data_IF_183185623377
#
_entry.id   IF_183185623377
#
_cell.length_a   1.000
_cell.length_b   1.000
_cell.length_c   1.000
_cell.angle_alpha   90.00
_cell.angle_beta   90.00
_cell.angle_gamma   90.00
#
_symmetry.space_group_name_H-M   'P 1'
#
loop_
_entity.id
_entity.type
_entity.pdbx_description
1 polymer ?
#
# COMPACT_ATOMS: atom_id res chain seq x y z
N UNK A 1 18.22 0.76 17.13
CA UNK A 1 18.66 0.01 16.44
C UNK A 1 17.58 -0.38 15.80
N UNK A 2 16.32 -1.23 16.79
CA UNK A 2 15.11 -2.14 15.77
C UNK A 2 14.18 -0.87 14.85
N UNK A 3 14.25 0.42 15.34
CA UNK A 3 13.12 1.58 14.09
C UNK A 3 14.17 1.51 13.08
N UNK A 4 15.23 1.70 13.27
CA UNK A 4 16.27 1.53 11.93
C UNK A 4 15.65 0.20 10.73
N UNK A 5 15.72 -0.77 11.49
CA UNK A 5 15.63 -2.35 10.81
C UNK A 5 14.27 -2.27 10.17
N UNK A 6 13.17 -1.86 11.27
CA UNK A 6 11.91 -1.56 10.51
C UNK A 6 11.77 -0.85 9.40
N UNK A 7 12.43 0.37 9.54
CA UNK A 7 11.97 1.37 8.15
C UNK A 7 12.81 0.71 6.91
N UNK A 8 13.94 0.25 7.56
CA UNK A 8 14.04 -0.51 5.81
C UNK A 8 13.79 -1.55 5.51
N UNK A 9 13.26 -2.54 6.46
CA UNK A 9 12.41 -3.65 6.26
C UNK A 9 11.29 -2.88 5.06
N UNK A 10 10.50 -2.28 5.82
CA UNK A 10 8.91 -1.82 5.28
C UNK A 10 9.76 -0.99 3.77
N UNK A 11 11.05 -0.30 3.50
CA UNK A 11 11.43 0.17 2.23
C UNK A 11 11.78 -0.71 1.39
N UNK A 12 12.56 -1.72 1.99
CA UNK A 12 12.87 -2.77 1.13
C UNK A 12 11.53 -3.39 0.35
N UNK A 13 10.44 -3.60 1.43
CA UNK A 13 9.42 -4.70 0.74
C UNK A 13 8.66 -3.44 -0.44
N UNK A 14 8.10 -2.19 0.19
CA UNK A 14 7.41 -1.30 -0.97
C UNK A 14 8.55 -1.37 -2.26
N UNK A 15 9.60 -1.16 -2.51
CA UNK A 15 10.84 -0.81 -3.40
C UNK A 15 10.40 -2.48 -4.14
N UNK A 16 10.01 -3.23 -3.45
CA UNK A 16 10.20 -4.63 -3.93
C UNK A 16 8.57 -4.81 -5.02
N UNK A 17 7.30 -4.03 -4.48
CA UNK A 17 6.37 -4.27 -4.95
C UNK A 17 6.19 -3.04 -5.93
N UNK A 18 7.13 -2.24 -5.94
CA UNK A 18 7.09 -1.48 -6.75
C UNK A 18 7.53 -1.59 -8.21
N UNK A 19 8.92 -2.87 -8.15
CA UNK A 19 9.59 -3.17 -9.06
C UNK A 19 8.41 -4.18 -9.89
N UNK A 20 7.71 -5.09 -9.16
CA UNK A 20 6.43 -5.85 -9.18
C UNK A 20 5.53 -5.09 -9.95
N UNK A 21 4.72 -4.53 -9.68
CA UNK A 21 3.95 -3.21 -10.85
C UNK A 21 4.46 -3.24 -11.90
N UNK A 22 5.61 -2.70 -11.56
CA UNK A 22 6.32 -1.80 -13.12
C UNK A 22 6.61 -3.48 -14.12
N UNK A 23 7.25 -4.53 -13.47
CA UNK A 23 7.42 -5.80 -14.34
C UNK A 23 5.72 -6.54 -15.10
N UNK A 24 5.05 -6.47 -13.79
CA UNK A 24 3.77 -7.06 -14.45
C UNK A 24 2.80 -5.92 -15.49
N UNK A 25 2.97 -4.56 -15.08
CA UNK A 25 2.65 -3.92 -16.12
C UNK A 25 3.68 -3.70 -17.28
N UNK A 26 4.54 -4.20 -17.62
CA UNK A 26 5.33 -4.27 -18.77
C UNK A 26 5.09 -5.82 -19.36
N UNK A 27 4.77 -7.01 -18.30
CA UNK A 27 4.73 -8.37 -18.86
C UNK A 27 2.94 -8.25 -19.79
N UNK A 28 2.56 -7.56 -18.87
CA UNK A 28 0.65 -7.24 -19.44
C UNK A 28 0.39 -6.95 -20.90
N UNK A 29 1.22 -5.55 -21.28
CA UNK A 29 1.09 -4.86 -22.24
C UNK A 29 2.21 -5.18 -23.40
N UNK A 30 2.76 -5.75 -23.02
CA UNK A 30 4.13 -5.76 -24.32
C UNK A 30 4.09 -7.32 -24.34
N UNK A 31 4.21 -8.50 -23.66
CA UNK A 31 4.49 -9.86 -23.91
C UNK A 31 3.17 -10.51 -24.05
N UNK A 32 1.86 -10.36 -23.14
CA UNK A 32 0.91 -11.02 -23.35
C UNK A 32 0.00 -10.90 -23.26
N UNK A 33 0.11 -9.68 -24.45
CA UNK A 33 -1.09 -8.29 -25.18
C UNK A 33 -2.87 -8.75 -25.80
N UNK A 34 -3.15 -9.18 -24.27
CA UNK A 34 -4.41 -9.29 -24.14
C UNK A 34 -5.50 -8.34 -24.70
N UNK A 35 -6.30 -8.69 -25.43
CA UNK A 35 -6.96 -8.01 -25.78
C UNK A 35 -8.44 -7.58 -25.14
N UNK A 36 -7.92 -6.80 -23.94
CA UNK A 36 -8.78 -6.03 -22.83
C UNK A 36 -9.27 -4.66 -23.66
N UNK A 37 -10.25 -4.76 -24.14
CA UNK A 37 -10.75 -3.41 -24.82
C UNK A 37 -10.83 -2.37 -23.37
N UNK A 38 -10.83 -2.53 -22.11
CA UNK A 38 -11.68 -2.00 -21.42
C UNK A 38 -10.60 -1.02 -20.98
N UNK A 39 -10.47 0.38 -21.17
CA UNK A 39 -9.88 1.37 -20.49
C UNK A 39 -10.57 1.83 -19.25
N UNK A 40 -9.56 0.72 -18.45
CA UNK A 40 -7.88 1.43 -18.26
C UNK A 40 -6.59 0.20 -18.38
N UNK A 41 -7.23 -0.92 -18.49
CA UNK A 41 -6.05 -2.02 -18.67
C UNK A 41 -5.14 -1.46 -20.23
N UNK A 42 -5.53 -0.80 -21.55
CA UNK A 42 -4.93 -0.41 -22.71
C UNK A 42 -3.53 0.17 -22.61
N UNK A 43 -3.42 1.46 -21.16
CA UNK A 43 -2.30 1.79 -20.91
C UNK A 43 -1.36 1.47 -20.11
N UNK A 44 -0.26 1.28 -20.56
CA UNK A 44 1.38 0.91 -19.76
C UNK A 44 1.20 1.43 -18.41
N UNK A 45 1.19 3.00 -18.56
CA UNK A 45 1.20 3.63 -17.73
C UNK A 45 0.09 3.37 -16.61
N UNK A 46 -1.00 2.94 -17.33
CA UNK A 46 -2.11 3.15 -16.29
C UNK A 46 -2.61 1.85 -15.07
N UNK A 47 -1.80 0.51 -16.44
CA UNK A 47 -1.84 -0.42 -15.71
C UNK A 47 -0.77 -0.95 -14.74
N UNK A 48 0.38 -0.28 -14.62
CA UNK A 48 1.60 -0.39 -13.60
C UNK A 48 0.60 0.48 -12.68
N UNK A 49 0.04 1.79 -12.92
CA UNK A 49 -0.44 2.61 -11.22
C UNK A 49 -1.54 1.59 -10.71
N UNK A 50 -2.00 0.99 -11.46
CA UNK A 50 -3.60 0.12 -10.96
C UNK A 50 -2.94 -1.05 -10.25
N UNK A 51 -1.85 -1.43 -10.72
CA UNK A 51 -1.15 -2.71 -9.83
C UNK A 51 -0.22 -2.25 -9.28
N UNK A 52 0.51 -1.50 -8.93
CA UNK A 52 1.05 -0.28 -7.92
C UNK A 52 -0.02 -0.14 -6.52
N UNK A 53 -1.29 0.65 -6.82
CA UNK A 53 -2.43 0.36 -5.81
C UNK A 53 -2.52 -0.85 -5.10
N UNK A 54 -3.13 -1.85 -6.10
CA UNK A 54 -3.60 -2.92 -5.74
C UNK A 54 -2.61 -3.86 -4.91
N UNK A 55 -1.19 -4.16 -5.07
CA UNK A 55 -0.17 -4.83 -4.42
C UNK A 55 0.13 -3.93 -3.49
N UNK A 56 -0.04 -2.41 -3.32
CA UNK A 56 0.23 -2.14 -1.58
C UNK A 56 -0.98 -2.22 -1.01
N UNK A 57 -2.43 -2.00 -1.46
CA UNK A 57 -3.20 -2.07 -0.48
C UNK A 57 -3.11 -3.71 0.02
N UNK A 58 -3.00 -5.23 -0.85
CA UNK A 58 -2.56 -6.33 -0.31
C UNK A 58 -1.68 -6.14 0.41
N UNK A 59 -0.37 -5.51 0.43
CA UNK A 59 0.53 -5.53 1.52
C UNK A 59 -0.06 -4.83 2.94
N UNK A 60 -0.40 -3.90 2.84
CA UNK A 60 -0.89 -3.20 3.56
C UNK A 60 -1.67 -4.28 4.43
N UNK A 61 -2.51 -5.16 3.81
CA UNK A 61 -3.56 -5.88 4.58
C UNK A 61 -2.67 -7.24 4.96
N UNK A 62 -1.72 -7.06 4.22
CA UNK A 62 -0.68 -8.89 5.32
C UNK A 62 -0.27 -8.54 6.46
N UNK A 63 0.18 -6.24 6.32
CA UNK A 63 1.15 -6.21 7.55
C UNK A 63 0.36 -5.67 8.64
N UNK A 64 -0.90 -5.13 8.36
CA UNK A 64 -1.95 -4.97 9.23
C UNK A 64 -2.06 -5.53 10.56
N UNK A 65 -2.09 -7.04 10.35
CA UNK A 65 -1.96 -8.04 11.54
C UNK A 65 -0.59 -7.75 12.45
N UNK A 66 0.47 -7.91 11.85
CA UNK A 66 1.53 -7.69 13.00
C UNK A 66 2.08 -6.40 13.53
N UNK A 67 0.98 -5.59 13.54
CA UNK A 67 0.76 -4.56 14.40
C UNK A 67 -0.43 -4.25 14.97
N UNK A 68 0.38 -4.09 16.99
CA UNK A 68 -0.48 -4.23 17.92
C UNK A 68 -1.48 -3.65 17.67
N UNK A 69 -3.10 -4.28 17.51
CA UNK A 69 -4.34 -3.60 17.11
C UNK A 69 -5.44 -3.28 18.09
N UNK A 70 -5.09 -3.23 19.11
CA UNK A 70 -5.66 -3.36 20.75
C UNK A 70 -5.41 -2.72 21.89
N UNK A 71 -5.28 -1.39 22.36
CA UNK A 71 -5.22 -0.71 23.17
C UNK A 71 -6.46 -1.16 23.98
N UNK A 72 -6.68 -1.98 25.13
CA UNK A 72 -7.93 -2.05 25.40
C UNK A 72 -7.49 -1.01 27.15
N UNK A 73 -8.23 0.24 26.70
CA UNK A 73 -8.41 1.30 27.70
C UNK A 73 -9.66 0.54 29.16
N UNK A 74 -8.89 0.50 30.09
CA UNK A 74 -10.09 -0.13 30.66
C UNK A 74 -10.29 1.14 31.93
N UNK A 75 -11.45 1.50 31.86
CA UNK A 75 -11.76 2.57 32.82
C UNK A 75 -12.53 2.31 34.01
N UNK A 76 -11.33 1.93 34.80
CA UNK A 76 -11.93 2.04 36.36
C UNK A 76 -12.08 2.91 37.33
N UNK A 77 -13.33 2.93 37.76
CA UNK A 77 -13.58 3.58 38.73
C UNK A 77 -12.37 3.64 40.22
N UNK A 78 -12.69 4.33 40.99
CA UNK A 78 -11.90 5.01 41.72
C UNK A 78 -11.74 3.92 43.14
N UNK A 79 -13.06 2.69 42.79
CA UNK A 79 -13.41 1.49 44.01
C UNK A 79 -12.60 0.68 42.96
N UNK A 80 -12.28 1.12 42.02
CA UNK A 80 -11.61 -0.70 41.26
C UNK A 80 -12.88 -1.58 40.30
N UNK A 81 -13.84 -1.15 40.03
CA UNK A 81 -14.91 -1.51 39.58
C UNK A 81 -14.95 -0.88 37.82
N UNK A 82 -15.00 -2.30 36.99
CA UNK A 82 -15.15 -2.43 35.62
C UNK A 82 -16.00 -1.47 34.77
N UNK A 83 -15.86 -0.45 34.71
CA UNK A 83 -17.69 0.50 33.88
C UNK A 83 -17.78 -0.20 32.85
N UNK A 84 -16.87 -0.12 31.48
CA UNK A 84 -17.24 -0.64 30.34
C UNK A 84 -15.69 -1.40 29.65
N UNK A 85 -15.29 -1.66 28.88
CA UNK A 85 -14.34 -1.63 28.31
C UNK A 85 -14.90 -1.50 26.47
N UNK A 86 -14.43 -0.13 26.48
CA UNK A 86 -14.19 0.18 25.36
C UNK A 86 -12.85 -0.13 24.25
N UNK A 87 -13.61 -1.11 22.87
CA UNK A 87 -12.31 -1.14 21.77
C UNK A 87 -11.74 -0.48 21.28
N UNK A 88 -10.48 0.48 22.05
CA UNK A 88 -10.02 1.25 20.95
C UNK A 88 -8.77 0.76 19.83
N UNK A 89 -9.47 1.05 18.68
CA UNK A 89 -7.98 0.53 17.87
C UNK A 89 -6.76 1.66 17.98
N UNK A 90 -5.98 0.65 18.30
CA UNK A 90 -4.49 1.28 18.45
C UNK A 90 -3.95 2.18 17.27
N UNK A 91 -3.76 3.75 17.57
CA UNK A 91 -3.44 4.46 16.72
C UNK A 91 -2.14 4.19 15.55
N UNK A 92 -1.73 3.16 16.24
CA UNK A 92 -0.02 2.79 15.57
C UNK A 92 -0.57 1.73 14.15
N UNK A 93 -1.84 0.82 14.52
CA UNK A 93 -2.43 -0.01 13.25
C UNK A 93 -3.02 0.70 12.19
N UNK A 94 -3.76 1.96 12.91
CA UNK A 94 -3.98 2.72 11.66
C UNK A 94 -3.28 3.74 10.38
N UNK A 95 -2.48 4.00 11.13
CA UNK A 95 -1.09 5.07 10.66
C UNK A 95 -0.57 4.24 9.81
N UNK A 96 0.04 2.65 10.10
CA UNK A 96 0.86 2.13 9.38
C UNK A 96 -0.21 1.70 8.26
N UNK A 97 -1.57 1.13 8.17
CA UNK A 97 -2.18 0.68 7.33
C UNK A 97 -2.60 1.80 6.33
N UNK A 98 -3.09 3.40 7.07
CA UNK A 98 -3.30 4.35 5.22
C UNK A 98 -1.97 5.15 5.38
N UNK A 99 -0.70 5.21 5.89
CA UNK A 99 0.55 5.25 5.85
C UNK A 99 1.08 4.72 4.03
N UNK A 100 0.56 2.98 4.74
CA UNK A 100 1.23 1.93 3.38
C UNK A 100 0.55 2.70 2.16
N UNK A 101 -0.78 2.61 2.39
CA UNK A 101 -1.53 2.83 1.30
C UNK A 101 -1.63 4.22 0.77
N UNK A 102 -1.34 4.98 1.67
CA UNK A 102 -0.92 6.53 0.38
C UNK A 102 0.22 6.49 0.17
N UNK A 103 1.52 5.80 0.43
CA UNK A 103 2.66 5.48 -0.01
C UNK A 103 2.82 4.96 -1.59
N UNK A 104 1.74 4.06 -1.58
CA UNK A 104 1.63 3.26 -2.64
C UNK A 104 0.57 3.83 -3.54
N UNK A 105 -0.39 4.70 -3.07
CA UNK A 105 -0.90 5.59 -4.24
C UNK A 105 0.41 6.61 -4.75
N UNK A 106 0.96 7.37 -3.89
CA UNK A 106 1.86 8.15 -4.55
C UNK A 106 3.30 7.33 -5.58
N UNK A 107 3.72 6.05 -4.86
CA UNK A 107 4.18 5.49 -6.15
C UNK A 107 4.22 5.53 -7.05
N UNK A 108 3.09 4.54 -7.12
CA UNK A 108 2.00 4.62 -8.51
C UNK A 108 1.74 5.54 -9.45
N UNK A 109 1.85 7.04 -8.95
CA UNK A 109 1.51 8.31 -9.13
C UNK A 109 2.27 8.70 -10.33
N UNK A 110 3.85 8.41 -9.87
CA UNK A 110 5.39 8.99 -9.86
C UNK A 110 5.38 8.00 -11.21
N UNK A 111 5.21 6.72 -10.92
CA UNK A 111 5.36 5.60 -11.71
C UNK A 111 4.47 6.13 -13.43
N UNK A 112 3.28 6.53 -12.54
CA UNK A 112 2.42 6.76 -14.04
C UNK A 112 2.73 8.21 -15.00
N UNK A 113 3.65 9.04 -13.75
CA UNK A 113 3.93 9.96 -14.69
C UNK A 113 5.07 9.86 -15.17
N UNK A 114 5.81 9.30 -14.63
CA UNK A 114 7.51 8.75 -14.96
C UNK A 114 7.59 8.24 -16.89
N UNK A 115 6.66 6.96 -16.70
CA UNK A 115 6.51 6.04 -18.05
C UNK A 115 5.76 7.32 -19.03
N UNK A 116 4.67 7.84 -18.36
CA UNK A 116 4.07 8.96 -19.46
C UNK A 116 5.20 10.18 -20.05
N UNK A 117 6.21 10.18 -18.94
CA UNK A 117 7.39 11.51 -19.59
C UNK A 117 8.41 10.95 -20.21
N UNK A 118 8.72 10.10 -20.30
CA UNK A 118 9.90 9.09 -20.58
C UNK A 118 9.11 8.44 -21.90
N UNK A 119 7.97 8.05 -22.10
CA UNK A 119 7.24 7.82 -23.03
C UNK A 119 6.92 8.41 -24.48
N UNK A 120 6.66 9.93 -24.18
CA UNK A 120 6.61 11.01 -24.92
C UNK A 120 5.28 11.18 -25.25
N UNK A 121 4.30 10.44 -24.69
CA UNK A 121 2.68 10.09 -25.57
C UNK A 121 2.15 10.85 -25.20
N UNK A 122 1.92 12.30 -25.99
CA UNK A 122 1.60 13.42 -25.95
C UNK A 122 2.20 13.87 -27.17
N UNK A 123 1.76 13.72 -28.15
CA UNK A 123 0.82 13.85 -28.76
C UNK A 123 0.03 12.55 -29.34
#
# INVERSE_FOLDING_TARGET
METLIFLVGVTAIVVLNALLAFTLGWLFTEVLRLPLNFKPFTCRPCLTFWFTVVLGIVLALILTPYFPGVETLVTVDSEGVELGREIHYGPVRIVVTFGLIGVGILVGFIHFLYIKLKFRIYD
#
